data_IF_321477870877
#
_entry.id   IF_321477870877
#
_cell.length_a   1.000
_cell.length_b   1.000
_cell.length_c   1.000
_cell.angle_alpha   90.00
_cell.angle_beta   90.00
_cell.angle_gamma   90.00
#
_symmetry.space_group_name_H-M   'P 1'
#
loop_
_entity.id
_entity.type
_entity.pdbx_description
1 polymer ?
#
# COMPACT_ATOMS: atom_id res chain seq x y z
N UNK A 1 -8.44 14.93 19.78
CA UNK A 1 -8.53 16.34 19.12
C UNK A 1 -9.21 16.46 17.32
N UNK A 2 -9.88 17.01 17.68
CA UNK A 2 -10.70 16.92 15.94
C UNK A 2 -10.21 18.19 15.22
N UNK A 3 -9.80 17.71 13.91
CA UNK A 3 -9.14 19.34 13.10
C UNK A 3 -11.23 19.75 12.47
N UNK A 4 -11.03 21.34 12.88
CA UNK A 4 -12.54 21.37 12.92
C UNK A 4 -12.40 21.69 11.20
N UNK A 5 -13.66 21.83 10.48
CA UNK A 5 -13.82 21.64 9.01
C UNK A 5 -13.31 23.30 8.30
N UNK A 6 -13.31 24.13 9.14
CA UNK A 6 -12.79 25.14 8.93
C UNK A 6 -11.71 25.33 8.45
N UNK A 7 -10.82 24.51 8.99
CA UNK A 7 -8.96 24.77 8.79
C UNK A 7 -8.75 23.85 7.56
N UNK A 8 -9.53 23.20 6.98
CA UNK A 8 -8.81 22.30 5.73
C UNK A 8 -9.21 22.98 5.07
N UNK A 9 -8.32 23.52 4.15
CA UNK A 9 -8.45 23.79 2.46
C UNK A 9 -9.80 23.26 1.87
N UNK A 10 -10.36 24.18 1.15
CA UNK A 10 -11.84 24.02 -0.07
C UNK A 10 -11.43 22.71 -0.98
N UNK A 11 -11.95 21.97 -1.01
CA UNK A 11 -11.56 20.69 -2.02
C UNK A 11 -12.58 21.06 -3.13
N UNK A 12 -11.52 21.11 -3.89
CA UNK A 12 -12.12 21.61 -5.31
C UNK A 12 -13.88 20.43 -5.94
N UNK A 13 -14.74 21.42 -6.08
CA UNK A 13 -15.80 20.09 -6.63
C UNK A 13 -15.57 19.12 -8.11
N UNK A 14 -16.22 18.11 -7.52
CA UNK A 14 -15.71 17.00 -8.61
C UNK A 14 -16.03 17.86 -10.22
N UNK A 15 -14.77 17.66 -10.93
CA UNK A 15 -14.97 18.00 -12.34
C UNK A 15 -15.57 17.17 -13.32
N UNK A 16 -17.04 17.60 -13.99
CA UNK A 16 -17.28 16.10 -15.14
C UNK A 16 -16.18 15.85 -15.81
N UNK A 17 -15.15 14.88 -15.45
CA UNK A 17 -14.55 14.25 -16.29
C UNK A 17 -15.32 13.69 -17.17
N UNK A 18 -15.09 13.86 -18.69
CA UNK A 18 -15.30 12.88 -19.93
C UNK A 18 -14.64 11.73 -19.69
N UNK A 19 -15.19 10.67 -18.89
CA UNK A 19 -14.81 9.61 -18.96
C UNK A 19 -14.45 8.93 -19.91
N UNK A 20 -13.69 9.31 -20.76
CA UNK A 20 -13.15 8.29 -22.00
C UNK A 20 -13.25 7.36 -22.37
N UNK A 21 -12.75 6.76 -21.10
CA UNK A 21 -13.04 4.52 -20.98
C UNK A 21 -13.40 5.15 -19.73
N UNK A 22 -14.21 3.92 -19.47
CA UNK A 22 -15.50 3.22 -18.79
C UNK A 22 -13.91 2.61 -18.24
N UNK A 23 -13.26 2.75 -16.69
CA UNK A 23 -12.81 2.19 -16.22
C UNK A 23 -13.02 0.32 -16.40
N UNK A 24 -12.32 -0.64 -16.40
CA UNK A 24 -12.93 -2.00 -16.17
C UNK A 24 -13.63 -2.11 -15.40
N UNK A 25 -14.35 -2.98 -15.20
CA UNK A 25 -15.44 -3.12 -14.28
C UNK A 25 -14.91 -3.75 -13.09
N UNK A 26 -14.90 -2.70 -11.92
CA UNK A 26 -14.04 -3.18 -10.27
C UNK A 26 -14.86 -3.98 -9.55
N UNK A 27 -15.78 -4.96 -10.22
CA UNK A 27 -16.55 -5.83 -9.28
C UNK A 27 -15.41 -7.35 -9.49
N UNK A 28 -14.48 -7.28 -8.57
CA UNK A 28 -13.73 -8.47 -8.42
C UNK A 28 -14.02 -9.55 -7.49
N UNK A 29 -15.76 -9.35 -7.08
CA UNK A 29 -16.58 -10.57 -6.86
C UNK A 29 -17.66 -10.25 -7.15
N UNK A 30 -18.61 -11.61 -7.47
CA UNK A 30 -20.00 -11.52 -7.94
C UNK A 30 -21.16 -11.08 -7.01
N UNK A 31 -20.62 -11.10 -5.08
CA UNK A 31 -20.65 -10.79 -4.33
C UNK A 31 -20.84 -9.20 -3.44
N UNK A 32 -19.88 -8.53 -4.33
CA UNK A 32 -19.23 -7.19 -3.58
C UNK A 32 -20.58 -6.15 -3.79
N UNK A 33 -20.99 -5.35 -3.75
CA UNK A 33 -22.08 -4.23 -4.05
C UNK A 33 -21.47 -2.82 -4.95
N UNK A 34 -22.15 -2.31 -5.74
CA UNK A 34 -21.19 -1.86 -7.12
C UNK A 34 -20.38 -0.19 -5.96
N UNK A 35 -21.11 -0.18 -4.96
CA UNK A 35 -20.78 1.00 -4.19
C UNK A 35 -19.66 0.68 -2.94
N UNK A 36 -18.76 -0.03 -3.16
CA UNK A 36 -18.06 -0.55 -2.03
C UNK A 36 -16.58 -0.33 -2.90
N UNK A 37 -15.85 0.48 -2.00
CA UNK A 37 -14.59 0.49 -2.47
C UNK A 37 -13.04 0.02 -1.21
N UNK A 38 -12.96 -1.45 -2.05
CA UNK A 38 -12.13 -1.93 -1.13
C UNK A 38 -10.33 -1.09 -0.74
N UNK A 39 -10.15 -0.86 0.45
CA UNK A 39 -8.83 -0.70 0.13
C UNK A 39 -8.61 -1.79 1.26
N UNK A 40 -7.79 -2.65 0.90
CA UNK A 40 -6.93 -3.65 1.81
C UNK A 40 -5.66 -3.36 1.92
N UNK A 41 -5.14 -2.20 3.49
CA UNK A 41 -4.22 -2.28 3.88
C UNK A 41 -3.99 -3.68 3.94
N UNK A 42 -2.40 -4.02 2.99
CA UNK A 42 -1.37 -5.58 2.95
C UNK A 42 -1.38 -5.37 4.42
N UNK A 43 -1.48 -6.17 5.27
CA UNK A 43 -1.27 -6.11 7.14
C UNK A 43 -0.25 -6.00 7.11
N UNK A 44 0.58 -4.95 7.34
CA UNK A 44 1.53 -4.56 7.87
C UNK A 44 1.86 -2.75 7.32
N UNK A 45 1.04 -2.60 5.92
CA UNK A 45 1.64 -1.35 5.19
C UNK A 45 0.35 -0.27 4.81
N UNK A 46 -0.91 -0.57 5.73
CA UNK A 46 -1.79 0.64 5.71
C UNK A 46 -0.79 1.40 6.47
N UNK A 47 -0.59 2.28 5.60
CA UNK A 47 0.24 3.94 6.33
C UNK A 47 -1.13 4.71 6.95
N UNK A 48 -0.68 4.36 8.24
CA UNK A 48 -1.71 5.39 9.41
C UNK A 48 -2.01 6.85 8.91
N UNK A 49 -1.16 7.32 7.81
CA UNK A 49 -1.46 8.34 6.54
C UNK A 49 -2.45 8.42 5.53
N UNK A 50 -2.59 7.23 5.25
CA UNK A 50 -3.86 7.05 4.27
C UNK A 50 -4.83 7.07 4.62
N UNK A 51 -4.94 6.11 6.24
CA UNK A 51 -6.20 6.36 7.10
C UNK A 51 -6.83 7.81 7.42
N UNK A 52 -5.52 8.33 7.71
CA UNK A 52 -5.84 9.47 7.92
C UNK A 52 -6.58 10.86 6.73
N UNK A 53 -5.75 10.25 5.76
CA UNK A 53 -6.31 10.92 4.39
C UNK A 53 -7.63 11.02 4.10
N UNK A 54 -7.77 9.35 4.19
CA UNK A 54 -9.11 8.81 4.12
C UNK A 54 -10.41 9.30 4.91
N UNK A 55 -10.24 9.42 6.05
CA UNK A 55 -10.93 10.61 7.12
C UNK A 55 -11.27 11.52 6.78
N UNK A 56 -10.35 12.33 6.42
CA UNK A 56 -10.27 13.87 6.08
C UNK A 56 -10.97 13.88 4.63
N UNK A 57 -11.01 12.46 3.90
CA UNK A 57 -11.97 12.86 2.94
C UNK A 57 -13.50 12.30 2.67
N UNK A 58 -13.73 11.96 3.80
CA UNK A 58 -14.84 11.06 3.91
C UNK A 58 -16.19 12.33 4.05
N UNK A 59 -16.10 13.13 4.73
CA UNK A 59 -17.59 14.11 5.13
C UNK A 59 -17.45 14.89 3.85
N UNK A 60 -16.48 15.04 3.08
CA UNK A 60 -16.52 15.82 1.84
C UNK A 60 -16.88 15.08 0.65
N UNK A 61 -16.89 13.58 0.32
CA UNK A 61 -16.95 12.28 -0.54
C UNK A 61 -18.12 11.65 -0.56
N UNK A 62 -19.11 12.11 0.96
CA UNK A 62 -20.06 11.42 1.34
C UNK A 62 -19.78 9.72 1.77
N UNK A 63 -18.77 9.01 1.96
CA UNK A 63 -18.46 7.96 2.25
C UNK A 63 -18.55 7.78 3.55
N UNK A 64 -17.92 6.44 4.46
CA UNK A 64 -18.60 6.23 5.98
C UNK A 64 -17.73 4.97 5.83
N UNK A 65 -16.63 4.86 7.06
CA UNK A 65 -16.37 3.69 7.41
C UNK A 65 -16.90 2.49 8.05
N UNK A 66 -16.82 1.66 7.74
CA UNK A 66 -17.27 0.02 8.57
C UNK A 66 -16.64 0.12 9.73
N UNK A 67 -17.56 0.32 10.81
CA UNK A 67 -16.72 -0.15 11.93
C UNK A 67 -16.06 -1.21 12.33
N UNK A 68 -15.15 -1.41 12.37
CA UNK A 68 -14.74 -2.65 12.67
C UNK A 68 -14.20 -2.61 14.26
N UNK A 69 -14.54 -3.51 15.32
CA UNK A 69 -14.35 -3.97 16.33
C UNK A 69 -12.54 -3.92 16.58
N UNK A 70 -12.05 -2.88 17.21
CA UNK A 70 -11.05 -2.92 17.53
C UNK A 70 -10.55 -4.09 19.06
N UNK A 71 -10.06 -4.91 18.47
CA UNK A 71 -9.46 -5.60 19.36
C UNK A 71 -8.26 -5.35 20.39
N UNK A 72 -8.27 -4.91 21.60
CA UNK A 72 -7.07 -4.64 22.52
C UNK A 72 -5.91 -5.57 22.54
N UNK A 73 -5.12 -4.63 21.67
CA UNK A 73 -3.93 -5.31 22.15
C UNK A 73 -3.30 -5.71 23.45
N UNK A 74 -2.99 -6.64 23.64
CA UNK A 74 -2.54 -7.23 24.78
C UNK A 74 -0.75 -6.66 24.78
N UNK A 75 -0.48 -5.45 25.31
CA UNK A 75 1.02 -5.30 25.07
C UNK A 75 1.86 -5.82 26.21
N UNK A 76 2.73 -7.41 25.57
CA UNK A 76 4.02 -7.41 26.17
C UNK A 76 5.01 -6.45 26.56
N UNK A 77 5.26 -6.80 28.07
CA UNK A 77 6.70 -6.19 28.14
C UNK A 77 7.89 -7.07 27.97
N UNK A 78 8.43 -7.06 27.54
CA UNK A 78 10.05 -7.84 27.16
C UNK A 78 11.11 -6.78 27.92
N UNK A 79 11.65 -7.05 28.58
CA UNK A 79 12.53 -6.68 29.41
C UNK A 79 13.99 -6.92 29.12
N UNK A 80 14.80 -5.86 28.94
CA UNK A 80 16.13 -6.02 27.92
C UNK A 80 15.90 -6.47 26.37
N UNK A 81 15.49 -6.20 25.85
CA UNK A 81 15.15 -6.39 24.26
C UNK A 81 16.77 -6.10 23.92
N UNK A 82 17.02 -7.96 22.96
CA UNK A 82 18.15 -8.10 22.67
C UNK A 82 17.94 -7.31 21.02
N UNK A 83 18.64 -6.18 21.15
CA UNK A 83 18.99 -4.88 19.54
C UNK A 83 20.15 -5.83 19.18
N UNK A 84 19.57 -6.43 18.15
CA UNK A 84 20.82 -7.31 16.86
C UNK A 84 20.55 -6.05 15.66
N UNK A 85 21.69 -6.02 15.04
CA UNK A 85 21.77 -5.00 13.77
C UNK A 85 21.58 -6.46 12.60
N UNK A 86 21.33 -5.84 11.43
CA UNK A 86 20.78 -7.28 10.30
C UNK A 86 22.03 -7.28 9.55
N UNK A 87 22.88 -7.37 9.56
CA UNK A 87 24.00 -7.87 9.17
C UNK A 87 25.18 -9.22 10.30
N UNK A 88 24.69 -8.84 11.55
CA UNK A 88 24.95 -9.87 12.57
C UNK A 88 23.31 -11.13 12.31
N UNK A 89 22.56 -10.98 12.12
CA UNK A 89 21.47 -11.08 11.96
C UNK A 89 21.59 -12.52 10.59
N UNK A 90 21.87 -12.10 9.60
CA UNK A 90 22.10 -12.53 8.32
C UNK A 90 23.55 -13.73 8.81
N UNK A 91 24.44 -13.08 8.97
CA UNK A 91 25.58 -13.87 9.02
C UNK A 91 25.32 -15.00 10.37
N UNK A 92 23.97 -15.16 11.10
CA UNK A 92 24.37 -15.96 12.11
C UNK A 92 23.48 -17.44 11.20
N UNK A 93 23.97 -18.66 11.44
CA UNK A 93 22.68 -19.44 10.44
C UNK A 93 22.26 -20.30 11.36
N UNK A 94 22.20 -20.09 13.10
CA UNK A 94 21.12 -20.01 14.03
C UNK A 94 19.96 -19.49 14.50
N UNK A 95 20.26 -18.20 13.54
CA UNK A 95 19.03 -17.43 14.04
C UNK A 95 17.92 -17.65 12.74
N UNK A 96 16.39 -17.84 13.23
CA UNK A 96 15.60 -17.69 12.51
C UNK A 96 15.06 -16.53 11.81
N UNK A 97 15.15 -15.86 12.18
CA UNK A 97 14.02 -14.67 12.30
C UNK A 97 14.66 -13.69 10.20
N UNK A 98 16.35 -14.24 10.29
CA UNK A 98 17.05 -13.32 8.99
C UNK A 98 17.09 -14.29 8.22
N UNK A 99 16.48 -15.65 8.09
CA UNK A 99 16.28 -16.70 7.44
C UNK A 99 14.99 -16.79 6.21
N UNK A 100 15.74 -16.34 5.05
CA UNK A 100 14.52 -15.92 4.33
C UNK A 100 14.62 -17.65 3.00
N UNK A 101 14.06 -18.39 3.37
CA UNK A 101 14.35 -19.87 2.64
C UNK A 101 12.88 -19.44 1.35
N UNK A 102 13.43 -19.77 0.24
CA UNK A 102 12.60 -20.19 -0.95
C UNK A 102 12.09 -21.73 -0.73
N UNK A 103 11.22 -21.84 -0.62
CA UNK A 103 9.89 -22.72 -0.67
C UNK A 103 9.03 -22.41 0.93
N UNK A 104 9.40 -21.63 1.52
CA UNK A 104 9.15 -21.94 3.55
C UNK A 104 7.69 -21.25 3.18
N UNK A 105 6.15 -21.41 4.14
CA UNK A 105 4.95 -20.45 4.23
C UNK A 105 5.23 -19.95 5.42
N UNK A 106 6.80 -19.89 6.00
CA UNK A 106 6.24 -18.92 8.04
C UNK A 106 6.47 -17.47 7.07
N UNK A 107 6.74 -16.79 6.27
CA UNK A 107 6.74 -15.50 5.82
C UNK A 107 5.90 -15.08 5.23
N UNK A 108 5.03 -13.98 5.67
CA UNK A 108 4.11 -13.20 5.83
C UNK A 108 4.44 -12.05 4.08
N UNK A 109 4.49 -12.13 2.85
CA UNK A 109 5.37 -12.05 1.91
C UNK A 109 4.01 -10.73 1.43
N UNK A 110 4.69 -9.95 0.36
CA UNK A 110 3.88 -8.85 -0.22
C UNK A 110 3.06 -9.80 -1.34
N UNK A 111 3.58 -10.53 -2.40
CA UNK A 111 3.18 -11.12 -3.44
C UNK A 111 2.02 -12.48 -2.72
N UNK A 112 1.65 -12.71 -1.28
CA UNK A 112 1.20 -13.53 -0.93
C UNK A 112 -0.56 -13.23 -0.79
N UNK A 113 -0.42 -11.53 -0.58
CA UNK A 113 -1.71 -10.44 -0.78
C UNK A 113 -2.37 -10.28 -1.68
N UNK A 114 -1.68 -10.11 -2.81
CA UNK A 114 -2.11 -10.61 -4.64
C UNK A 114 -2.47 -11.36 -5.39
N UNK A 115 -1.86 -11.98 -4.83
CA UNK A 115 -1.93 -13.56 -5.27
C UNK A 115 -3.20 -14.45 -5.03
N UNK A 116 -4.04 -14.28 -3.56
CA UNK A 116 -5.33 -14.83 -3.31
C UNK A 116 -5.03 -15.93 -2.54
N UNK A 117 -5.86 -17.27 -2.61
CA UNK A 117 -6.06 -18.20 -1.43
C UNK A 117 -5.56 -19.57 -1.75
N UNK A 118 -4.74 -19.82 -3.03
CA UNK A 118 -3.93 -20.59 -3.26
C UNK A 118 -3.03 -21.35 -2.42
N UNK A 119 -2.60 -23.06 -2.69
CA UNK A 119 -1.82 -23.19 -1.77
C UNK A 119 -0.38 -22.97 -1.60
N UNK A 120 -0.14 -22.31 -3.15
CA UNK A 120 1.34 -22.24 -3.70
C UNK A 120 1.41 -20.32 -3.61
N UNK A 121 0.09 -19.86 -3.13
CA UNK A 121 0.42 -18.19 -2.86
C UNK A 121 1.22 -17.80 -1.31
N UNK A 122 1.32 -18.42 -0.28
CA UNK A 122 1.86 -18.53 0.88
C UNK A 122 3.46 -18.45 0.42
N UNK A 123 3.42 -19.82 -0.29
CA UNK A 123 5.07 -19.88 -0.42
C UNK A 123 6.24 -19.35 -1.52
N UNK A 124 6.90 -18.53 -0.26
CA UNK A 124 8.19 -17.66 -0.20
C UNK A 124 8.73 -18.09 -1.88
N UNK A 125 8.74 -16.71 -2.58
CA UNK A 125 9.29 -17.27 -3.61
C UNK A 125 9.05 -18.16 -4.83
N UNK A 126 7.97 -18.35 -4.81
CA UNK A 126 6.81 -19.14 -5.38
C UNK A 126 6.61 -18.09 -6.67
N UNK A 127 6.64 -18.83 -8.22
CA UNK A 127 6.71 -18.51 -9.43
C UNK A 127 5.25 -18.58 -9.90
N UNK A 128 4.56 -19.47 -9.71
CA UNK A 128 2.92 -19.25 -9.60
C UNK A 128 2.16 -18.52 -8.74
N UNK A 129 2.61 -18.13 -7.98
CA UNK A 129 2.02 -17.33 -7.01
C UNK A 129 2.96 -15.73 -7.33
N UNK A 130 3.50 -15.71 -8.16
CA UNK A 130 3.77 -14.26 -9.07
C UNK A 130 2.90 -13.88 -9.56
N UNK A 131 2.84 -15.08 -10.73
CA UNK A 131 2.25 -14.93 -12.14
C UNK A 131 0.52 -14.35 -11.39
N UNK A 132 0.03 -15.26 -10.52
CA UNK A 132 -1.08 -15.05 -9.81
C UNK A 132 -1.41 -13.68 -9.26
N UNK A 133 -0.46 -13.42 -8.22
CA UNK A 133 -0.25 -11.90 -7.94
C UNK A 133 -0.66 -10.57 -9.49
N UNK A 134 0.23 -10.72 -10.05
CA UNK A 134 0.36 -10.16 -11.14
C UNK A 134 -1.08 -9.86 -11.58
N UNK A 135 -1.38 -10.88 -11.68
CA UNK A 135 -2.97 -11.16 -12.64
C UNK A 135 -4.08 -10.72 -11.78
N UNK A 136 -4.05 -10.47 -10.45
CA UNK A 136 -4.56 -10.09 -9.41
C UNK A 136 -4.78 -8.54 -9.28
N UNK A 137 -3.72 -8.19 -9.49
CA UNK A 137 -3.16 -6.71 -9.60
C UNK A 137 -3.91 -6.15 -10.90
N UNK A 138 -3.86 -6.67 -12.45
CA UNK A 138 -4.33 -6.25 -13.25
C UNK A 138 -5.77 -6.24 -13.34
N UNK A 139 -6.70 -7.91 -12.51
CA UNK A 139 -7.78 -7.87 -12.89
C UNK A 139 -8.60 -7.18 -11.67
N UNK A 140 -8.21 -7.34 -10.47
CA UNK A 140 -8.54 -6.86 -9.67
C UNK A 140 -8.57 -5.51 -8.72
N UNK A 141 -7.21 -5.02 -9.25
CA UNK A 141 -6.93 -3.37 -8.67
C UNK A 141 -7.01 -2.24 -9.38
N UNK A 142 -7.69 -1.34 -8.90
CA UNK A 142 -7.68 0.21 -9.61
C UNK A 142 -6.48 0.42 -9.61
N UNK A 143 -6.14 1.01 -8.54
CA UNK A 143 -4.96 1.69 -8.49
C UNK A 143 -3.73 0.77 -7.31
N UNK A 144 -2.68 0.19 -7.62
CA UNK A 144 -1.87 -0.11 -6.88
C UNK A 144 -0.47 1.03 -6.61
N UNK A 145 -0.14 1.70 -5.59
CA UNK A 145 0.80 2.56 -5.67
C UNK A 145 2.06 2.00 -4.60
N UNK A 146 3.33 2.88 -4.93
CA UNK A 146 3.95 2.51 -3.63
C UNK A 146 4.28 3.48 -3.22
N UNK A 147 5.17 3.89 -2.09
CA UNK A 147 5.26 4.69 -1.16
C UNK A 147 6.67 6.01 -1.27
N UNK A 148 7.34 4.98 -2.04
CA UNK A 148 8.59 5.92 -2.76
C UNK A 148 7.96 6.91 -3.74
N UNK A 149 6.95 6.95 -4.46
CA UNK A 149 6.15 7.57 -5.47
C UNK A 149 5.03 8.12 -4.92
N UNK A 150 4.62 8.46 -3.70
CA UNK A 150 3.39 8.92 -3.25
C UNK A 150 2.86 9.42 -4.18
N UNK A 151 3.56 11.28 -4.00
CA UNK A 151 2.54 12.10 -4.97
C UNK A 151 2.01 11.66 -6.06
N UNK A 152 2.66 10.82 -6.69
CA UNK A 152 1.98 9.87 -7.91
C UNK A 152 0.87 9.05 -7.78
N UNK A 153 0.55 8.23 -6.59
CA UNK A 153 0.19 7.73 -6.07
C UNK A 153 -1.43 8.36 -5.73
N UNK A 154 -1.02 9.52 -5.04
CA UNK A 154 -2.51 10.23 -4.97
C UNK A 154 -2.94 10.64 -6.73
N UNK A 155 -1.99 11.38 -7.06
CA UNK A 155 -3.06 11.36 -8.58
C UNK A 155 -3.66 10.46 -9.01
N UNK A 156 -2.99 9.67 -9.46
CA UNK A 156 -3.60 8.16 -10.39
C UNK A 156 -4.68 8.28 -9.17
N UNK A 157 -4.61 7.93 -8.16
CA UNK A 157 -6.17 7.60 -7.25
C UNK A 157 -7.04 8.89 -7.24
N UNK A 158 -6.70 10.33 -7.24
CA UNK A 158 -8.11 10.93 -7.34
C UNK A 158 -8.44 10.85 -9.47
N UNK A 159 -7.58 10.31 -10.17
CA UNK A 159 -8.12 10.15 -11.58
C UNK A 159 -8.63 9.13 -11.96
N UNK A 160 -8.33 7.93 -11.03
CA UNK A 160 -9.17 6.76 -11.40
C UNK A 160 -10.03 6.25 -10.82
N UNK A 161 -10.19 6.86 -9.54
CA UNK A 161 -11.43 6.73 -8.43
C UNK A 161 -11.53 7.88 -7.85
N UNK A 162 -12.07 9.01 -8.34
CA UNK A 162 -12.44 10.18 -7.82
C UNK A 162 -13.42 10.71 -6.98
N UNK A 163 -14.51 9.62 -7.21
CA UNK A 163 -15.80 9.39 -5.78
C UNK A 163 -15.12 9.56 -4.73
N UNK A 164 -14.00 8.89 -4.74
CA UNK A 164 -13.12 8.90 -3.27
C UNK A 164 -12.00 9.60 -2.90
N UNK A 165 -11.27 10.08 -3.64
CA UNK A 165 -9.72 10.67 -3.38
C UNK A 165 -9.90 12.17 -4.58
N UNK A 166 -10.83 12.75 -5.01
CA UNK A 166 -10.94 14.28 -5.74
C UNK A 166 -10.06 15.06 -4.27
N UNK A 167 -9.24 15.46 -4.73
CA UNK A 167 -8.54 16.51 -3.48
C UNK A 167 -7.67 16.13 -2.71
N UNK A 168 -7.12 14.54 -3.13
CA UNK A 168 -6.86 14.15 -1.58
C UNK A 168 -5.00 14.24 -1.86
N UNK A 169 -4.11 14.55 -2.95
CA UNK A 169 -3.26 15.35 -3.18
C UNK A 169 -2.80 16.32 -2.19
N UNK A 170 -3.82 17.70 -2.84
CA UNK A 170 -4.09 18.63 -1.97
C UNK A 170 -4.17 18.85 -0.62
N UNK A 171 -4.51 17.99 -0.04
CA UNK A 171 -5.03 17.55 1.12
C UNK A 171 -3.97 17.14 2.25
N UNK A 172 -3.23 16.09 1.16
CA UNK A 172 -2.08 15.44 1.82
C UNK A 172 -0.76 16.43 2.18
N UNK A 173 -0.51 17.47 0.84
CA UNK A 173 0.45 18.25 1.43
C UNK A 173 0.58 19.40 1.77
N UNK A 174 -1.20 19.84 2.05
CA UNK A 174 -1.43 20.98 2.71
C UNK A 174 -1.99 20.93 4.66
N UNK A 175 -2.34 19.52 4.85
CA UNK A 175 -2.42 19.27 6.09
C UNK A 175 -1.46 17.79 6.71
N UNK A 176 -1.61 16.83 5.68
CA UNK A 176 -1.16 15.70 6.83
C UNK A 176 0.46 15.76 6.45
N UNK A 177 1.12 16.05 5.76
CA UNK A 177 2.97 15.93 5.07
C UNK A 177 3.31 17.24 5.93
N UNK A 178 2.74 18.02 6.48
CA UNK A 178 3.30 18.63 7.43
C UNK A 178 2.82 18.81 9.07
N UNK A 179 2.31 18.01 9.08
CA UNK A 179 2.04 17.69 10.40
C UNK A 179 2.50 16.37 10.82
N UNK A 180 3.47 16.18 11.94
CA UNK A 180 4.72 15.17 12.28
C UNK A 180 4.15 14.13 13.02
N UNK A 181 3.11 14.37 13.74
CA UNK A 181 2.09 13.38 14.06
C UNK A 181 1.10 12.86 13.88
N UNK A 182 0.91 12.98 12.05
CA UNK A 182 0.55 12.48 11.47
C UNK A 182 0.94 11.40 10.38
N UNK A 183 2.66 11.35 9.87
CA UNK A 183 3.77 10.87 9.35
C UNK A 183 3.66 10.09 10.01
N UNK A 184 3.78 8.50 9.29
CA UNK A 184 4.04 7.64 10.07
C UNK A 184 5.93 7.70 9.38
N UNK A 185 6.38 7.99 10.72
CA UNK A 185 7.82 8.36 10.29
C UNK A 185 8.68 6.89 11.19
N UNK A 186 10.01 6.15 10.79
CA UNK A 186 10.76 5.52 11.92
C UNK A 186 11.76 6.37 12.00
N UNK A 187 11.97 6.53 13.39
CA UNK A 187 13.19 7.29 13.75
C UNK A 187 14.11 6.87 13.91
N UNK A 188 14.21 5.11 13.66
CA UNK A 188 15.57 4.81 14.35
C UNK A 188 15.64 3.78 12.50
N UNK A 189 16.44 4.36 11.79
CA UNK A 189 16.74 3.62 10.44
C UNK A 189 17.86 3.26 10.49
N UNK A 190 18.98 2.13 10.69
CA UNK A 190 20.38 1.91 10.84
C UNK A 190 20.50 1.94 9.14
N UNK A 191 21.79 2.78 9.27
CA UNK A 191 22.79 1.86 7.99
C UNK A 191 22.57 0.35 7.63
N UNK A 192 22.46 0.19 6.17
CA UNK A 192 22.56 -1.40 6.32
C UNK A 192 23.40 -1.41 5.12
N UNK A 193 24.66 -2.03 5.02
CA UNK A 193 25.39 -2.41 4.32
C UNK A 193 25.17 -2.95 2.66
N UNK A 194 25.62 -2.40 1.77
CA UNK A 194 25.44 -2.63 0.20
C UNK A 194 25.64 -3.99 -0.22
N UNK A 195 26.39 -4.81 0.51
CA UNK A 195 26.01 -6.38 0.37
C UNK A 195 25.18 -6.86 0.93
N UNK A 196 24.62 -6.21 1.62
CA UNK A 196 23.68 -7.23 2.46
C UNK A 196 22.37 -7.01 1.96
N UNK A 197 22.28 -5.62 1.45
CA UNK A 197 21.37 -5.56 0.19
C UNK A 197 20.87 -6.09 -0.77
N UNK A 198 22.33 -6.28 -1.16
CA UNK A 198 22.28 -6.92 -2.63
C UNK A 198 22.49 -8.40 -1.99
N UNK A 199 22.51 -9.34 -1.54
CA UNK A 199 22.14 -10.32 -0.87
C UNK A 199 20.74 -10.42 -0.71
N UNK A 200 20.08 -9.81 0.33
CA UNK A 200 18.85 -9.85 0.32
C UNK A 200 17.92 -9.58 -1.27
N UNK A 201 18.35 -8.90 -2.04
CA UNK A 201 17.67 -8.79 -3.21
C UNK A 201 17.28 -9.50 -4.32
N UNK A 202 18.55 -10.83 -4.23
CA UNK A 202 18.77 -11.79 -4.51
C UNK A 202 17.80 -13.12 -4.18
N UNK A 203 17.16 -12.90 -2.52
CA UNK A 203 16.58 -13.70 -2.18
C UNK A 203 15.33 -13.50 -2.07
N UNK A 204 15.13 -12.17 -2.17
CA UNK A 204 13.55 -11.46 -2.48
C UNK A 204 13.40 -11.24 -3.90
N UNK A 205 13.79 -12.18 -5.12
CA UNK A 205 13.93 -11.91 -6.26
C UNK A 205 12.38 -11.78 -6.67
N UNK A 206 11.53 -12.61 -6.68
CA UNK A 206 10.28 -12.60 -7.08
C UNK A 206 9.63 -11.54 -6.14
N UNK A 207 9.65 -11.13 -4.79
CA UNK A 207 9.23 -9.82 -4.47
C UNK A 207 9.39 -8.62 -5.43
N UNK A 208 11.06 -8.65 -4.91
CA UNK A 208 11.26 -7.46 -6.45
C UNK A 208 10.74 -7.26 -7.75
N UNK A 209 11.07 -8.51 -8.12
CA UNK A 209 9.96 -8.63 -9.60
C UNK A 209 8.55 -7.83 -9.69
N UNK A 210 7.93 -8.44 -8.80
CA UNK A 210 6.58 -7.92 -8.40
C UNK A 210 6.03 -6.31 -8.05
N UNK A 211 7.28 -5.86 -7.22
CA UNK A 211 7.35 -4.70 -6.67
C UNK A 211 7.70 -3.56 -8.23
N UNK A 212 8.46 -4.03 -9.19
CA UNK A 212 9.10 -3.56 -10.24
C UNK A 212 7.85 -3.43 -10.87
N UNK A 213 7.05 -4.65 -11.37
CA UNK A 213 5.64 -4.70 -11.81
C UNK A 213 4.98 -3.48 -11.19
N UNK A 214 4.34 -3.82 -10.56
CA UNK A 214 3.58 -2.56 -9.53
C UNK A 214 3.68 -1.20 -9.90
N UNK A 215 4.97 -1.10 -9.90
CA UNK A 215 6.16 0.06 -10.09
C UNK A 215 5.49 0.92 -11.19
N UNK A 216 6.05 -0.05 -12.57
CA UNK A 216 4.91 0.15 -13.36
C UNK A 216 4.58 0.16 -14.09
N UNK A 217 3.68 -0.64 -13.62
CA UNK A 217 2.17 0.04 -13.75
C UNK A 217 1.67 1.05 -13.74
N UNK A 218 1.91 1.43 -11.99
CA UNK A 218 1.77 3.08 -11.49
C UNK A 218 2.13 4.22 -12.64
N UNK A 219 3.71 3.98 -13.43
CA UNK A 219 4.04 4.31 -14.12
C UNK A 219 3.20 4.66 -15.24
N UNK A 220 2.58 3.71 -16.18
CA UNK A 220 1.56 3.48 -16.94
C UNK A 220 0.41 4.44 -16.91
N UNK A 221 -0.04 3.63 -15.86
CA UNK A 221 -1.37 4.87 -15.31
C UNK A 221 -0.91 6.23 -15.37
N UNK A 222 0.06 6.75 -14.43
CA UNK A 222 0.01 8.09 -14.55
C UNK A 222 0.55 9.00 -15.76
N UNK A 223 1.08 7.96 -16.83
CA UNK A 223 1.24 9.14 -17.89
C UNK A 223 0.53 8.98 -18.82
N UNK A 224 -1.11 7.72 -18.57
CA UNK A 224 -2.43 7.86 -19.31
C UNK A 224 -2.93 9.13 -18.78
N UNK A 225 -2.45 9.97 -17.72
CA UNK A 225 -3.12 10.68 -17.93
C UNK A 225 -3.12 12.39 -18.34
N UNK A 226 -1.86 12.11 -18.67
CA UNK A 226 -1.12 13.20 -19.71
C UNK A 226 -1.58 12.80 -20.79
N UNK A 227 -2.05 12.15 -21.68
CA UNK A 227 -2.41 11.76 -23.09
C UNK A 227 -4.21 11.89 -23.05
N UNK A 228 -5.03 11.90 -21.86
CA UNK A 228 -6.28 12.17 -21.63
C UNK A 228 -6.32 13.87 -21.25
N UNK A 229 -5.67 14.54 -21.55
CA UNK A 229 -5.23 15.98 -21.50
C UNK A 229 -5.65 17.28 -22.44
N UNK A 230 -6.29 16.98 -23.64
CA UNK A 230 -6.64 17.51 -24.94
C UNK A 230 -7.72 18.24 -24.72
#
# INVERSE_FOLDING_TARGET
MGVCARDLVPLPAPRPHALSQVPPPLNLTSLARPDLLLVTPILRSASTTLMHLLRLLAPHRGFSFTPRQRRRAEFVHIPDPKIQDLETCLANPRDIECKYVAGSKTLGHTTEFFCGHHDYCPVFGDREGLAAAKEGVERGWAVVGVLEEWSKTLEVLENYVPRFFIGAKQLYYGHIHRNKTLRNENFYRPNVEEAAKEALKKVFEVEYEFYQFVKQRLDKQYHALASVGV
#
